data_IF_168155551932
#
_entry.id   IF_168155551932
#
_cell.length_a   1.000
_cell.length_b   1.000
_cell.length_c   1.000
_cell.angle_alpha   90.00
_cell.angle_beta   90.00
_cell.angle_gamma   90.00
#
_symmetry.space_group_name_H-M   'P 1'
#
loop_
_entity.id
_entity.type
_entity.pdbx_description
1 polymer ?
#
# COMPACT_ATOMS: atom_id res chain seq x y z
N UNK A 1 -9.09 -15.62 28.50
CA UNK A 1 -8.47 -14.09 28.75
C UNK A 1 -6.93 -13.91 28.29
N UNK A 2 -6.28 -15.02 28.69
CA UNK A 2 -4.89 -15.22 28.40
C UNK A 2 -4.94 -15.51 26.74
N UNK A 3 -5.44 -15.87 26.47
CA UNK A 3 -5.12 -15.94 24.71
C UNK A 3 -5.48 -14.60 23.86
N UNK A 4 -6.43 -14.04 24.00
CA UNK A 4 -6.48 -12.55 23.31
C UNK A 4 -5.28 -11.75 23.48
N UNK A 5 -4.41 -11.86 25.50
CA UNK A 5 -3.26 -11.19 25.36
C UNK A 5 -1.87 -11.77 24.49
N UNK A 6 -2.01 -13.00 24.48
CA UNK A 6 -0.91 -14.30 23.25
C UNK A 6 -1.17 -13.49 21.88
N UNK A 7 -2.30 -13.70 21.46
CA UNK A 7 -2.51 -13.07 20.56
C UNK A 7 -2.58 -11.84 19.88
N UNK A 8 -2.44 -10.87 20.89
CA UNK A 8 -2.18 -9.20 20.89
C UNK A 8 -0.77 -9.20 20.42
N UNK A 9 0.51 -9.71 21.67
CA UNK A 9 1.64 -10.09 21.46
C UNK A 9 2.32 -10.39 19.86
N UNK A 10 1.51 -11.80 19.62
CA UNK A 10 2.01 -12.21 18.40
C UNK A 10 1.52 -11.31 17.36
N UNK A 11 0.76 -10.55 17.66
CA UNK A 11 -0.14 -9.29 16.50
C UNK A 11 0.86 -8.65 16.28
N UNK A 12 1.72 -7.98 17.51
CA UNK A 12 2.96 -6.69 17.80
C UNK A 12 4.10 -7.40 17.01
N UNK A 13 4.32 -8.55 17.31
CA UNK A 13 5.79 -9.11 16.79
C UNK A 13 5.53 -8.85 15.18
N UNK A 14 4.46 -9.77 14.47
CA UNK A 14 4.40 -9.99 12.96
C UNK A 14 3.83 -8.41 12.51
N UNK A 15 3.08 -7.28 13.27
CA UNK A 15 2.58 -6.25 12.11
C UNK A 15 4.15 -5.37 13.01
N UNK A 16 5.08 -5.27 13.66
CA UNK A 16 5.95 -5.05 13.65
C UNK A 16 7.11 -4.89 12.81
N UNK A 17 7.09 -6.65 12.38
CA UNK A 17 8.26 -6.24 11.33
C UNK A 17 7.56 -5.47 9.86
N UNK A 18 6.16 -5.93 9.96
CA UNK A 18 5.93 -5.42 8.47
C UNK A 18 5.86 -4.00 8.54
N UNK A 19 6.01 -3.21 9.44
CA UNK A 19 6.19 -1.74 9.80
C UNK A 19 7.19 -1.40 9.08
N UNK A 20 8.22 -2.49 9.98
CA UNK A 20 9.72 -1.81 9.54
C UNK A 20 10.24 -2.20 8.15
N UNK A 21 9.48 -3.33 7.44
CA UNK A 21 9.64 -3.32 6.02
C UNK A 21 8.87 -2.49 5.09
N UNK A 22 7.99 -1.38 5.80
CA UNK A 22 7.25 -0.65 4.84
C UNK A 22 7.92 0.89 5.11
N UNK A 23 8.46 1.06 6.50
CA UNK A 23 9.31 2.13 6.41
C UNK A 23 10.28 2.12 6.12
N UNK A 24 10.91 1.09 6.20
CA UNK A 24 12.27 0.75 4.98
C UNK A 24 12.12 1.56 3.37
N UNK A 25 10.84 0.78 3.02
CA UNK A 25 10.21 0.86 1.38
C UNK A 25 10.36 2.86 1.15
N UNK A 26 9.65 3.21 2.43
CA UNK A 26 8.93 4.40 2.38
C UNK A 26 10.19 5.37 2.52
N UNK A 27 11.04 5.36 3.19
CA UNK A 27 12.78 5.99 3.16
C UNK A 27 13.47 5.67 1.76
N UNK A 28 13.47 4.88 1.21
CA UNK A 28 14.16 4.77 -0.05
C UNK A 28 13.70 5.62 -1.17
N UNK A 29 12.18 5.23 -1.17
CA UNK A 29 11.37 6.26 -2.37
C UNK A 29 11.31 7.52 -1.84
N UNK A 30 10.92 7.67 -0.66
CA UNK A 30 10.74 8.88 -0.33
C UNK A 30 12.28 9.86 -0.43
N UNK A 31 13.58 9.18 -0.14
CA UNK A 31 15.10 9.77 -0.68
C UNK A 31 15.34 10.01 -1.80
N UNK A 32 14.67 8.90 -3.17
CA UNK A 32 15.11 8.92 -4.57
C UNK A 32 14.30 10.19 -5.02
N UNK A 33 13.21 10.63 -4.09
CA UNK A 33 12.22 11.29 -4.70
C UNK A 33 11.38 10.88 -6.01
N UNK A 34 11.52 9.54 -5.54
CA UNK A 34 10.92 8.94 -7.13
C UNK A 34 9.22 8.09 -6.15
N UNK A 35 8.20 7.92 -7.04
CA UNK A 35 6.74 7.60 -6.46
C UNK A 35 6.98 6.07 -6.24
N UNK A 36 6.58 5.38 -4.73
CA UNK A 36 6.66 4.09 -5.10
C UNK A 36 5.40 3.28 -5.95
N UNK A 37 5.64 2.31 -7.01
CA UNK A 37 4.46 1.95 -8.08
C UNK A 37 4.16 0.44 -7.13
N UNK A 38 4.55 0.29 -5.96
CA UNK A 38 4.30 -1.04 -5.03
C UNK A 38 2.91 -1.75 -5.59
N UNK A 39 1.98 -0.54 -6.14
CA UNK A 39 0.35 -0.68 -6.71
C UNK A 39 0.21 -0.37 -8.13
N UNK A 40 0.99 -0.82 -9.06
CA UNK A 40 1.25 -0.50 -10.46
C UNK A 40 -0.41 -0.94 -10.97
N UNK A 41 -0.69 -1.85 -10.57
CA UNK A 41 -2.63 -2.45 -11.30
C UNK A 41 -3.16 -1.58 -10.89
N UNK A 42 -3.08 -1.18 -9.54
CA UNK A 42 -4.45 0.02 -9.01
C UNK A 42 -4.25 1.19 -9.67
N UNK A 43 -3.09 1.44 -9.97
CA UNK A 43 -2.95 2.44 -11.06
C UNK A 43 -3.33 2.49 -12.22
N UNK A 44 -2.81 1.19 -12.44
CA UNK A 44 -3.37 1.21 -14.56
C UNK A 44 -4.88 1.35 -14.24
N UNK A 45 -5.65 0.15 -13.02
CA UNK A 45 -6.98 0.36 -13.17
C UNK A 45 -7.82 1.99 -13.40
N UNK A 46 -6.80 2.63 -12.46
CA UNK A 46 -7.45 3.97 -12.25
C UNK A 46 -7.22 5.00 -13.70
N UNK A 47 -5.86 4.62 -14.53
CA UNK A 47 -5.71 5.33 -15.22
C UNK A 47 -6.76 4.81 -16.64
N UNK A 48 -6.82 3.78 -16.85
CA UNK A 48 -8.27 2.89 -17.60
C UNK A 48 -9.34 3.38 -17.05
N UNK A 49 -9.69 3.58 -15.70
CA UNK A 49 -11.01 3.72 -15.40
C UNK A 49 -11.67 4.88 -15.84
N UNK A 50 -10.33 6.34 -15.86
CA UNK A 50 -10.70 7.30 -16.34
C UNK A 50 -10.69 8.40 -18.03
N UNK A 51 -9.62 7.29 -18.76
CA UNK A 51 -9.91 7.13 -20.13
C UNK A 51 -11.31 6.61 -20.79
N UNK A 52 -12.01 5.50 -19.63
CA UNK A 52 -13.08 5.03 -20.68
C UNK A 52 -14.39 5.91 -19.91
N UNK A 53 -13.95 6.66 -19.15
CA UNK A 53 -14.98 7.84 -18.29
C UNK A 53 -15.27 9.10 -19.39
N UNK A 54 -14.10 9.72 -19.87
CA UNK A 54 -13.55 10.31 -20.69
C UNK A 54 -14.12 9.81 -21.77
N UNK A 55 -13.63 9.33 -22.84
CA UNK A 55 -14.73 8.27 -23.98
C UNK A 55 -16.11 8.36 -23.80
N UNK A 56 -16.79 7.84 -22.46
CA UNK A 56 -18.14 8.45 -22.29
C UNK A 56 -19.10 9.31 -22.44
N UNK A 57 -18.05 10.04 -21.34
CA UNK A 57 -18.73 11.66 -20.93
C UNK A 57 -18.49 12.65 -22.38
N UNK A 58 -17.61 12.55 -23.50
CA UNK A 58 -17.89 12.92 -24.98
C UNK A 58 -17.99 12.36 -25.67
N UNK A 59 -18.96 11.05 -25.89
CA UNK A 59 -19.93 10.84 -26.51
C UNK A 59 -21.35 11.44 -26.92
#
# INVERSE_FOLDING_TARGET
MEAVFLQLLNGLDKGGAYALIALGLTLIFGTLGVVNFAHGATFMIGSFCAVSLQKLLTI
#
